data_IF_991734457338
#
_entry.id   IF_991734457338
#
_cell.length_a   1.000
_cell.length_b   1.000
_cell.length_c   1.000
_cell.angle_alpha   90.00
_cell.angle_beta   90.00
_cell.angle_gamma   90.00
#
_symmetry.space_group_name_H-M   'P 1'
#
loop_
_entity.id
_entity.type
_entity.pdbx_description
1 polymer ?
#
# COMPACT_ATOMS: atom_id res chain seq x y z
N UNK A 1 6.09 0.67 -9.74
CA UNK A 1 5.13 1.45 -8.31
C UNK A 1 4.91 2.47 -8.58
N UNK A 2 4.15 3.60 -8.95
CA UNK A 2 4.03 4.84 -8.68
C UNK A 2 3.08 5.65 -7.77
N UNK A 3 3.29 6.48 -6.88
CA UNK A 3 2.61 7.45 -6.04
C UNK A 3 2.96 8.60 -6.17
N UNK A 4 1.75 9.52 -5.83
CA UNK A 4 1.47 11.01 -5.80
C UNK A 4 0.39 11.25 -4.86
N UNK A 5 1.77 12.00 -4.13
CA UNK A 5 1.24 12.78 -2.59
C UNK A 5 0.69 13.98 -2.31
N UNK A 6 -0.41 14.18 -1.42
CA UNK A 6 -0.86 14.88 -1.47
C UNK A 6 -1.14 15.51 0.58
N UNK A 7 -1.18 16.91 0.78
CA UNK A 7 -1.35 17.08 2.14
C UNK A 7 -0.08 16.26 2.78
N UNK A 8 0.97 16.02 2.66
CA UNK A 8 1.97 15.57 3.09
C UNK A 8 2.67 14.60 2.29
N UNK A 9 3.99 13.84 2.44
CA UNK A 9 4.55 13.03 1.82
C UNK A 9 4.80 11.55 2.55
N UNK A 10 4.01 11.66 3.65
CA UNK A 10 3.89 10.01 4.84
C UNK A 10 3.20 9.30 4.07
N UNK A 11 1.80 9.40 3.44
CA UNK A 11 1.24 8.35 2.60
C UNK A 11 2.05 8.00 1.75
N UNK A 12 2.61 9.10 1.01
CA UNK A 12 3.07 8.12 -0.32
C UNK A 12 4.37 7.42 0.19
N UNK A 13 5.17 7.71 0.90
CA UNK A 13 6.35 7.56 1.67
C UNK A 13 5.93 5.75 2.26
N UNK A 14 4.95 5.83 2.97
CA UNK A 14 4.80 4.61 3.33
C UNK A 14 4.06 3.33 2.74
N UNK A 15 3.41 4.04 1.86
CA UNK A 15 2.43 3.18 0.72
C UNK A 15 3.48 2.43 0.37
N UNK A 16 4.80 3.16 -0.31
CA UNK A 16 5.95 2.39 -1.63
C UNK A 16 7.06 1.83 -0.50
N UNK A 17 6.93 1.91 0.88
CA UNK A 17 7.92 1.03 1.72
C UNK A 17 7.30 -0.20 1.87
N UNK A 18 5.82 -0.50 2.22
CA UNK A 18 4.79 -1.62 2.54
C UNK A 18 4.24 -1.88 1.25
N UNK A 19 3.65 -1.55 0.51
CA UNK A 19 2.65 -2.26 -0.50
C UNK A 19 3.36 -3.10 -0.78
N UNK A 20 4.55 -3.57 -1.21
CA UNK A 20 5.16 -4.86 -2.13
C UNK A 20 5.37 -6.32 -0.72
N UNK A 21 5.66 -5.95 0.12
CA UNK A 21 5.74 -6.46 1.67
C UNK A 21 4.06 -7.37 1.66
N UNK A 22 3.22 -6.16 1.88
CA UNK A 22 1.40 -6.66 2.23
C UNK A 22 1.13 -7.12 0.92
N UNK A 23 1.82 -7.33 -0.60
CA UNK A 23 0.85 -7.67 -1.07
C UNK A 23 1.92 -9.15 -1.24
N UNK A 24 3.13 -9.63 -0.81
CA UNK A 24 3.69 -10.84 -1.16
C UNK A 24 3.25 -11.45 0.18
N UNK A 25 2.83 -11.53 1.35
CA UNK A 25 2.96 -11.85 2.80
C UNK A 25 1.16 -12.18 2.45
N UNK A 26 0.41 -11.48 2.04
CA UNK A 26 -1.02 -11.98 2.02
C UNK A 26 -1.25 -13.86 1.66
N UNK A 27 -2.23 -14.03 2.48
CA UNK A 27 -2.46 -15.40 2.12
C UNK A 27 -3.24 -16.00 0.59
N UNK A 28 -3.41 -14.99 -0.05
CA UNK A 28 -4.02 -14.73 -1.15
C UNK A 28 -3.29 -15.04 -2.55
N UNK A 29 -1.64 -14.61 -1.88
CA UNK A 29 -0.65 -14.18 -2.91
C UNK A 29 -0.45 -15.02 -4.24
N UNK A 30 -0.51 -16.87 -3.71
CA UNK A 30 -0.54 -17.79 -4.51
C UNK A 30 -2.01 -18.24 -5.12
N UNK A 31 -3.05 -17.91 -4.95
CA UNK A 31 -4.45 -18.01 -4.79
C UNK A 31 -4.76 -16.98 -6.32
N UNK A 32 -5.20 -16.30 -5.84
CA UNK A 32 -5.46 -15.13 -6.43
C UNK A 32 -4.93 -13.41 -5.98
N UNK A 33 -4.07 -13.44 -6.92
CA UNK A 33 -3.36 -12.19 -6.85
C UNK A 33 -4.01 -10.98 -6.84
N UNK A 34 -5.08 -10.78 -7.58
CA UNK A 34 -6.30 -9.08 -7.45
C UNK A 34 -6.94 -9.54 -6.12
N UNK A 35 -6.85 -10.28 -5.07
CA UNK A 35 -7.07 -10.06 -3.91
C UNK A 35 -6.50 -9.76 -2.94
N UNK A 36 -4.78 -10.44 -3.05
CA UNK A 36 -3.53 -10.46 -2.81
C UNK A 36 -3.30 -8.55 -2.83
N UNK A 37 -3.97 -8.16 -3.78
CA UNK A 37 -3.42 -6.98 -4.00
C UNK A 37 -4.83 -6.12 -3.29
N UNK A 38 -5.88 -6.06 -3.74
CA UNK A 38 -6.69 -5.58 -2.95
C UNK A 38 -6.42 -5.28 -1.24
N UNK A 39 -6.23 -7.20 -0.94
CA UNK A 39 -5.87 -6.99 0.75
C UNK A 39 -5.06 -6.40 1.29
N UNK A 40 -3.86 -5.49 0.34
CA UNK A 40 -2.61 -5.18 0.53
C UNK A 40 -2.76 -3.84 0.59
N UNK A 41 -3.82 -3.10 0.14
CA UNK A 41 -4.06 -1.96 -0.05
C UNK A 41 -4.68 -1.62 1.36
N UNK A 42 -5.60 -2.38 1.46
CA UNK A 42 -6.77 -2.20 3.09
C UNK A 42 -5.80 -2.52 3.81
N UNK A 43 -4.80 -3.08 4.32
CA UNK A 43 -3.79 -3.43 5.42
C UNK A 43 -2.95 -2.01 4.71
N UNK A 44 -2.33 -1.47 4.16
CA UNK A 44 -1.62 -0.05 3.97
C UNK A 44 -2.45 0.86 4.77
N UNK A 45 -3.82 0.91 4.13
CA UNK A 45 -4.37 2.15 4.84
C UNK A 45 -4.82 1.94 6.55
N UNK A 46 -5.25 0.92 6.85
CA UNK A 46 -5.35 0.22 8.36
C UNK A 46 -3.99 0.69 9.31
N UNK A 47 -2.70 0.38 8.51
CA UNK A 47 -1.28 0.07 9.01
C UNK A 47 -0.94 1.93 9.13
N UNK A 48 -1.33 2.66 7.96
CA UNK A 48 -0.65 4.41 7.81
C UNK A 48 -1.72 5.04 9.18
N UNK A 49 -3.16 4.61 9.06
CA UNK A 49 -4.05 5.79 10.02
C UNK A 49 -4.07 4.85 11.81
N UNK A 50 -3.08 3.81 11.72
CA UNK A 50 -2.60 3.56 13.38
C UNK A 50 -1.29 3.42 13.53
N UNK A 51 -0.53 4.70 12.24
CA UNK A 51 0.32 4.92 13.13
C UNK A 51 0.39 6.62 13.31
N UNK A 52 0.11 6.83 15.00
CA UNK A 52 -0.54 7.80 15.48
C UNK A 52 1.13 9.07 15.55
N UNK A 53 1.84 8.86 14.54
CA UNK A 53 2.87 9.82 14.48
C UNK A 53 2.99 10.67 12.96
N UNK A 54 1.99 10.14 11.93
CA UNK A 54 1.66 10.55 10.65
C UNK A 54 0.63 12.16 10.55
N UNK A 55 1.27 12.75 9.55
CA UNK A 55 0.23 13.69 8.91
C UNK A 55 -1.08 13.26 8.98
N UNK A 56 -2.49 13.43 9.46
CA UNK A 56 -3.47 12.97 9.09
C UNK A 56 -4.47 13.34 8.03
N UNK A 57 -3.42 14.91 7.75
CA UNK A 57 -3.82 15.07 6.16
C UNK A 57 -3.24 14.48 5.09
N UNK A 58 -1.98 13.53 4.76
CA UNK A 58 -1.31 13.07 3.96
C UNK A 58 -2.44 11.62 3.53
N UNK A 59 -2.53 12.11 1.96
CA UNK A 59 -2.96 10.90 1.58
C UNK A 59 -2.04 10.23 -0.20
N UNK A 60 -1.94 9.40 -0.52
CA UNK A 60 -1.63 9.32 -2.03
C UNK A 60 -1.84 8.47 -2.78
N UNK A 61 -2.36 8.62 -3.86
CA UNK A 61 -2.72 7.81 -5.12
C UNK A 61 -1.57 6.83 -5.45
N UNK A 62 -2.12 5.85 -5.65
CA UNK A 62 -0.55 4.71 -5.57
C UNK A 62 -1.27 3.81 -7.04
N UNK A 63 0.06 3.38 -8.20
CA UNK A 63 -0.49 2.51 -9.33
C UNK A 63 0.54 1.39 -9.46
N UNK A 64 0.32 0.13 -9.07
CA UNK A 64 0.83 -1.18 -9.35
C UNK A 64 0.78 -1.73 -10.22
N UNK A 65 1.72 -2.23 -10.90
CA UNK A 65 1.90 -3.34 -12.06
C UNK A 65 2.97 -4.41 -11.34
N UNK A 66 1.90 -5.68 -11.47
CA UNK A 66 2.58 -7.04 -10.85
C UNK A 66 3.16 -7.98 -12.37
N UNK A 67 4.23 -8.51 -12.36
CA UNK A 67 4.85 -9.32 -13.70
C UNK A 67 5.12 -10.41 -13.21
N UNK A 68 4.88 -11.38 -13.63
CA UNK A 68 5.12 -12.89 -13.38
C UNK A 68 5.63 -13.40 -14.65
N UNK A 69 6.75 -14.51 -14.56
CA UNK A 69 7.31 -14.94 -15.57
C UNK A 69 6.29 -16.63 -15.50
#
# INVERSE_FOLDING_TARGET
>A
QVFDGHGGRDAAVFTQKNILKFIVEDTEFTNCLDKAIRNAFVKADQALASTCALDTSSGTTALTAFISG
#
